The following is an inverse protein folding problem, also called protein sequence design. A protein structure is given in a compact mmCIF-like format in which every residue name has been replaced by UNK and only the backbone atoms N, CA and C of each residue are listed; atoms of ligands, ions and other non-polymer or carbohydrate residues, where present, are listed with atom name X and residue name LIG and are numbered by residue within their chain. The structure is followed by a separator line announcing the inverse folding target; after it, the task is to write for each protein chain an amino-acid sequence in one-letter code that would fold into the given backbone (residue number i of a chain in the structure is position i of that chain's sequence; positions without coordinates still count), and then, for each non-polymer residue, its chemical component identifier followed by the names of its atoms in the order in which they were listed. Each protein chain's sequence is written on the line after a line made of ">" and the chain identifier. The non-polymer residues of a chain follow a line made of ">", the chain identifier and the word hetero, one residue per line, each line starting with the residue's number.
data_IF_388503024416
#
_entry.id   IF_388503024416
#
_cell.length_a   1.000
_cell.length_b   1.000
_cell.length_c   1.000
_cell.angle_alpha   90.00
_cell.angle_beta   90.00
_cell.angle_gamma   90.00
#
_symmetry.space_group_name_H-M   'P 1'
#
loop_
_entity.id
_entity.type
_entity.pdbx_description
1 polymer ?
#
# COMPACT_ATOMS: atom_id res chain seq x y z
N UNK A 1 24.10 -20.62 20.55
CA UNK A 1 23.14 -19.99 21.39
C UNK A 1 21.94 -19.80 20.23
N UNK A 2 21.07 -20.97 20.46
CA UNK A 2 20.48 -21.89 19.48
C UNK A 2 19.10 -20.37 19.81
N UNK A 3 18.49 -19.70 18.72
CA UNK A 3 17.53 -19.21 18.89
C UNK A 3 16.11 -20.17 18.10
N UNK A 4 15.98 -20.73 20.13
CA UNK A 4 14.56 -21.23 20.04
C UNK A 4 13.65 -20.71 19.43
N UNK A 5 13.12 -20.75 18.41
CA UNK A 5 11.79 -19.54 17.56
C UNK A 5 10.43 -19.58 18.21
N UNK A 6 10.46 -18.91 18.95
CA UNK A 6 9.08 -18.35 19.45
C UNK A 6 8.16 -18.70 18.70
N UNK A 7 7.07 -19.63 19.06
CA UNK A 7 6.06 -20.00 18.32
C UNK A 7 5.09 -18.28 17.47
N UNK A 8 5.30 -17.70 18.40
CA UNK A 8 4.53 -16.06 18.15
C UNK A 8 5.37 -15.46 16.74
N UNK A 9 6.68 -16.09 16.53
CA UNK A 9 7.47 -15.17 15.62
C UNK A 9 7.02 -16.02 14.32
N UNK A 10 7.01 -17.34 14.06
CA UNK A 10 7.21 -18.15 13.58
C UNK A 10 5.42 -17.83 12.52
N UNK A 11 4.30 -17.83 13.60
CA UNK A 11 3.02 -17.73 13.46
C UNK A 11 3.24 -16.38 12.35
N UNK A 12 4.17 -14.74 12.79
CA UNK A 12 4.12 -13.99 12.41
C UNK A 12 4.54 -13.86 10.99
N UNK A 13 5.72 -14.68 10.69
CA UNK A 13 6.40 -14.85 9.26
C UNK A 13 5.77 -15.49 8.37
N UNK A 14 4.59 -16.49 8.83
CA UNK A 14 3.31 -17.20 8.07
C UNK A 14 2.56 -16.20 7.28
N UNK A 15 2.04 -15.50 8.40
CA UNK A 15 0.90 -14.29 8.13
C UNK A 15 1.81 -13.66 6.99
N UNK A 16 3.04 -12.91 6.80
CA UNK A 16 3.62 -12.11 5.65
C UNK A 16 3.98 -12.71 4.73
N UNK A 17 4.06 -14.17 4.49
CA UNK A 17 4.21 -14.96 3.72
C UNK A 17 3.08 -15.14 2.89
N UNK A 18 2.23 -15.27 3.73
CA UNK A 18 0.98 -15.22 3.34
C UNK A 18 0.17 -14.37 2.55
N UNK A 19 0.51 -13.23 3.16
CA UNK A 19 -0.06 -11.61 2.51
C UNK A 19 0.53 -11.32 0.87
N UNK A 20 2.30 -11.85 1.41
CA UNK A 20 3.37 -11.92 -0.12
C UNK A 20 2.67 -12.83 -1.00
N UNK A 21 2.03 -13.85 -0.73
CA UNK A 21 1.55 -15.06 -1.88
C UNK A 21 0.09 -14.59 -2.63
N UNK A 22 -0.57 -13.92 -1.41
CA UNK A 22 -1.65 -12.97 -2.51
C UNK A 22 -1.65 -11.54 -2.91
N UNK A 23 -0.34 -11.04 -2.92
CA UNK A 23 -0.61 -9.55 -2.87
C UNK A 23 -1.26 -9.44 -4.24
N UNK A 24 -0.90 -10.50 -5.49
CA UNK A 24 -1.60 -9.67 -6.36
C UNK A 24 -2.86 -9.80 -6.25
N UNK A 25 -3.77 -10.71 -5.74
CA UNK A 25 -5.11 -10.93 -5.34
C UNK A 25 -5.87 -9.69 -4.45
N UNK A 26 -4.63 -9.05 -4.01
CA UNK A 26 -5.28 -7.84 -2.79
C UNK A 26 -4.82 -6.96 -3.83
N UNK A 27 -4.46 -6.42 -4.61
CA UNK A 27 -4.15 -5.48 -5.16
C UNK A 27 -4.73 -5.54 -6.72
N UNK A 28 -4.97 -6.12 -7.55
CA UNK A 28 -4.88 -6.10 -8.84
C UNK A 28 -6.06 -4.93 -9.45
N UNK A 29 -7.49 -5.05 -8.58
CA UNK A 29 -8.53 -4.33 -8.77
C UNK A 29 -8.11 -2.98 -8.82
N UNK A 30 -6.91 -2.25 -8.38
CA UNK A 30 -6.66 -1.28 -7.75
C UNK A 30 -5.12 -1.10 -8.49
N UNK A 31 -4.56 -2.05 -9.20
CA UNK A 31 -3.35 -1.66 -9.82
C UNK A 31 -3.86 -0.11 -10.79
N UNK A 32 -4.79 -0.07 -11.37
CA UNK A 32 -4.97 0.31 -12.92
C UNK A 32 -6.07 1.61 -12.42
N UNK A 33 -6.91 1.75 -11.19
CA UNK A 33 -6.98 2.74 -10.76
C UNK A 33 -6.30 3.78 -9.90
N UNK A 34 -5.04 3.14 -9.03
CA UNK A 34 -4.46 4.27 -7.98
C UNK A 34 -2.91 3.88 -8.93
N UNK A 35 -2.34 2.56 -8.92
CA UNK A 35 -0.90 2.64 -9.52
C UNK A 35 -0.57 3.61 -10.63
N UNK A 36 -1.10 3.19 -11.44
CA UNK A 36 -1.17 3.83 -13.02
C UNK A 36 -1.28 5.34 -13.07
N UNK A 37 -2.47 5.48 -12.65
CA UNK A 37 -2.29 7.16 -12.82
C UNK A 37 -1.54 7.79 -12.08
N UNK A 38 -1.39 7.34 -10.56
CA UNK A 38 -0.25 8.51 -9.90
C UNK A 38 1.23 8.10 -10.47
N UNK A 39 1.33 7.38 -11.16
CA UNK A 39 2.74 6.97 -12.01
C UNK A 39 2.78 7.77 -13.27
N UNK A 40 1.61 7.72 -14.03
CA UNK A 40 1.65 8.45 -14.87
C UNK A 40 1.48 10.21 -14.56
N UNK A 41 0.95 10.25 -13.45
CA UNK A 41 0.78 11.66 -12.86
C UNK A 41 2.02 12.55 -12.54
N UNK A 42 3.24 11.42 -11.86
CA UNK A 42 4.17 11.90 -11.20
C UNK A 42 5.28 12.08 -12.57
N UNK A 43 4.91 11.22 -13.60
CA UNK A 43 5.82 11.56 -14.81
C UNK A 43 5.39 12.89 -15.76
N UNK A 44 4.42 12.55 -15.64
CA UNK A 44 3.73 14.18 -16.37
C UNK A 44 4.27 15.58 -15.33
N UNK A 45 4.18 15.70 -14.01
CA UNK A 45 4.78 16.58 -13.13
C UNK A 45 6.51 16.54 -13.51
N UNK A 46 7.51 15.93 -13.68
CA UNK A 46 8.60 15.52 -13.42
C UNK A 46 8.65 16.33 -14.89
N UNK A 47 8.63 15.71 -16.19
CA UNK A 47 8.51 16.20 -17.31
C UNK A 47 7.84 17.76 -17.36
N UNK A 48 7.07 18.20 -16.89
CA UNK A 48 6.58 19.85 -17.04
C UNK A 48 7.85 20.90 -16.28
N UNK A 49 8.37 20.08 -15.17
CA UNK A 49 9.43 20.69 -14.40
C UNK A 49 7.93 22.31 -13.58
N UNK A 50 9.69 22.57 -13.17
CA UNK A 50 8.95 23.91 -12.19
C UNK A 50 7.29 24.38 -12.15
N UNK A 51 6.35 24.74 -11.57
CA UNK A 51 6.75 24.91 -10.16
C UNK A 51 6.08 23.36 -9.44
N UNK A 52 5.77 22.46 -10.70
CA UNK A 52 5.31 21.05 -9.89
C UNK A 52 6.64 20.33 -9.36
N UNK A 53 7.71 20.65 -9.45
CA UNK A 53 9.05 20.05 -9.24
C UNK A 53 9.71 21.11 -8.36
N UNK A 54 10.50 20.53 -7.61
CA UNK A 54 11.34 21.45 -6.99
C UNK A 54 13.13 21.32 -7.86
N UNK A 55 13.92 22.44 -8.16
CA UNK A 55 15.08 22.24 -8.94
C UNK A 55 14.97 22.76 -10.51
N UNK A 56 16.21 22.13 -10.75
CA UNK A 56 16.69 22.33 -12.30
C UNK A 56 15.60 21.43 -13.00
N UNK A 57 15.50 21.15 -14.65
CA UNK A 57 14.62 20.50 -15.61
C UNK A 57 15.22 19.56 -15.37
N UNK A 58 14.64 17.81 -15.03
CA UNK A 58 15.08 16.67 -15.18
C UNK A 58 15.05 15.72 -16.57
N UNK A 59 16.15 15.60 -16.87
CA UNK A 59 16.73 14.61 -18.36
C UNK A 59 14.72 13.56 -18.64
N UNK A 60 14.60 13.70 -19.56
CA UNK A 60 13.75 12.50 -20.08
C UNK A 60 14.29 10.83 -19.70
N UNK A 61 15.82 11.03 -19.55
CA UNK A 61 16.33 10.04 -19.13
C UNK A 61 16.27 9.34 -17.38
N UNK A 62 16.45 10.53 -17.00
CA UNK A 62 16.71 10.27 -15.50
C UNK A 62 14.96 10.30 -14.67
N UNK A 63 14.24 10.65 -15.52
CA UNK A 63 12.53 10.26 -15.54
C UNK A 63 12.08 9.38 -15.57
N UNK A 64 12.72 8.21 -16.62
CA UNK A 64 12.50 6.59 -16.96
C UNK A 64 13.13 6.03 -15.95
N UNK A 65 13.90 6.54 -15.40
CA UNK A 65 14.64 5.68 -14.23
C UNK A 65 14.34 5.73 -13.14
N UNK A 66 13.78 6.93 -12.94
CA UNK A 66 13.20 6.38 -11.59
C UNK A 66 11.58 6.12 -11.44
N UNK A 67 10.94 5.53 -12.86
CA UNK A 67 9.35 4.91 -12.81
C UNK A 67 9.50 3.72 -11.97
N UNK A 68 10.76 2.94 -11.86
CA UNK A 68 10.36 1.60 -10.72
C UNK A 68 10.29 2.08 -9.64
N UNK A 69 11.39 3.12 -8.86
CA UNK A 69 10.86 3.82 -7.84
C UNK A 69 9.44 4.58 -7.40
N UNK A 70 8.94 5.04 -8.68
CA UNK A 70 7.87 5.34 -8.48
C UNK A 70 6.52 4.53 -8.42
N UNK A 71 6.46 3.55 -9.04
CA UNK A 71 5.55 1.90 -8.95
C UNK A 71 5.67 1.97 -7.87
N UNK A 72 7.44 1.31 -6.93
CA UNK A 72 7.44 0.85 -5.98
C UNK A 72 6.69 1.41 -5.16
N UNK A 73 6.72 2.83 -5.00
CA UNK A 73 6.25 3.92 -3.86
C UNK A 73 4.62 3.38 -3.95
N UNK A 74 3.94 3.89 -4.86
CA UNK A 74 2.69 3.87 -5.35
C UNK A 74 2.15 2.55 -4.51
N UNK A 75 2.61 1.30 -5.27
CA UNK A 75 2.34 -0.18 -5.01
C UNK A 75 2.24 -0.83 -3.46
N UNK A 76 3.36 0.04 -3.14
CA UNK A 76 3.90 -0.32 -1.39
C UNK A 76 2.85 0.24 -0.76
N UNK A 77 2.43 1.79 -0.96
CA UNK A 77 1.53 2.21 0.06
C UNK A 77 -0.51 1.87 -1.12
N UNK A 78 -0.24 1.07 -1.77
CA UNK A 78 -1.54 0.38 -2.11
C UNK A 78 -2.11 -0.77 -0.87
N UNK A 79 -0.73 -1.21 -0.93
CA UNK A 79 -0.59 -2.91 -0.37
C UNK A 79 -1.42 -2.09 1.10
N UNK A 80 -0.69 -1.09 1.75
CA UNK A 80 -1.10 -0.68 3.15
C UNK A 80 -3.11 -0.16 3.18
N UNK A 81 -3.61 0.74 1.80
CA UNK A 81 -4.56 1.09 1.77
C UNK A 81 -5.66 0.00 1.59
N UNK A 82 -5.23 -1.40 0.62
CA UNK A 82 -6.80 -2.27 0.71
C UNK A 82 -6.12 -3.48 1.77
N UNK A 83 -5.51 -3.47 1.87
CA UNK A 83 -5.27 -4.46 3.85
C UNK A 83 -6.17 -3.17 5.44
N UNK A 84 -6.04 -2.12 5.15
CA UNK A 84 -6.56 -1.56 5.99
C UNK A 84 -7.97 -1.21 5.97
N UNK A 85 -8.31 -0.99 4.25
CA UNK A 85 -10.01 -1.04 3.96
C UNK A 85 -10.63 -2.88 4.03
N UNK A 86 -9.75 -4.16 3.82
CA UNK A 86 -10.34 -5.21 3.62
C UNK A 86 -10.15 -5.70 5.25
N UNK A 87 -9.56 -5.33 6.14
CA UNK A 87 -9.71 -5.48 7.20
C UNK A 87 -11.19 -5.16 8.27
N UNK A 88 -11.85 -4.29 7.45
CA UNK A 88 -13.25 -3.56 8.00
C UNK A 88 -14.32 -4.86 7.65
N UNK A 89 -14.99 -4.90 8.40
CA UNK A 89 -16.50 -6.26 8.16
C UNK A 89 -17.28 -5.73 7.23
N UNK A 90 -17.46 -4.49 7.05
CA UNK A 90 -18.37 -3.47 5.73
C UNK A 90 -17.86 -3.97 3.89
N UNK A 91 -16.17 -3.19 4.36
CA UNK A 91 -16.07 -3.14 2.97
C UNK A 91 -15.65 -5.07 2.69
N UNK A 92 -15.71 -6.14 3.46
CA UNK A 92 -15.25 -7.24 3.58
C UNK A 92 -16.60 -7.81 2.69
N UNK A 93 -17.37 -7.27 3.23
CA UNK A 93 -19.56 -7.38 2.84
C UNK A 93 -19.48 -7.17 1.73
N UNK A 94 -19.02 -5.77 1.31
CA UNK A 94 -18.82 -5.22 -0.09
C UNK A 94 -18.11 -6.04 -0.73
N UNK A 95 -17.13 -6.07 -0.75
CA UNK A 95 -16.24 -7.22 -1.49
C UNK A 95 -16.89 -8.48 -1.54
N UNK A 96 -17.12 -9.63 -0.77
CA UNK A 96 -17.71 -10.54 -1.24
C UNK A 96 -19.27 -10.24 -2.51
N UNK A 97 -19.59 -9.34 -2.84
CA UNK A 97 -20.24 -8.94 -4.20
C UNK A 97 -19.63 -8.42 -5.29
N UNK A 98 -18.57 -7.50 -4.42
CA UNK A 98 -18.07 -6.86 -5.96
C UNK A 98 -16.83 -7.32 -6.48
N UNK A 99 -16.37 -8.11 -5.12
CA UNK A 99 -14.82 -8.63 -5.53
C UNK A 99 -14.53 -9.74 -5.08
N UNK A 100 -15.24 -10.96 -5.44
CA UNK A 100 -15.12 -12.29 -4.56
C UNK A 100 -13.96 -12.75 -4.76
N UNK A 101 -12.67 -12.68 -5.76
CA UNK A 101 -11.65 -13.71 -5.62
C UNK A 101 -11.03 -12.47 -4.61
N UNK A 102 -11.10 -11.66 -3.88
CA UNK A 102 -10.49 -11.35 -3.10
C UNK A 102 -10.10 -12.22 -2.11
N UNK A 103 -8.86 -12.24 -1.23
CA UNK A 103 -8.06 -13.18 -0.33
C UNK A 103 -9.05 -13.49 0.79
N UNK A 104 -9.68 -12.50 1.04
CA UNK A 104 -11.10 -12.49 2.63
C UNK A 104 -12.13 -13.54 2.16
N UNK A 105 -12.68 -12.71 1.11
CA UNK A 105 -13.98 -13.04 0.94
C UNK A 105 -13.30 -14.99 0.50
N UNK A 106 -12.50 -15.29 0.18
CA UNK A 106 -12.79 -16.81 -0.83
C UNK A 106 -12.25 -17.33 0.53
N UNK A 107 -12.06 -17.06 1.79
CA UNK A 107 -11.26 -17.49 3.02
C UNK A 107 -10.18 -17.49 3.33
N UNK A 108 -9.19 -17.24 2.19
CA UNK A 108 -7.68 -17.64 2.30
C UNK A 108 -7.35 -16.81 3.05
N UNK A 109 -7.44 -15.73 3.73
CA UNK A 109 -6.85 -15.27 4.96
C UNK A 109 -8.06 -14.52 5.07
N UNK A 110 -7.47 -14.25 6.76
CA UNK A 110 -8.04 -13.88 7.96
C UNK A 110 -8.22 -12.47 8.31
N UNK A 111 -9.04 -11.52 8.42
CA UNK A 111 -9.28 -10.19 8.88
C UNK A 111 -8.04 -9.94 9.80
N UNK A 112 -8.16 -10.60 11.14
CA UNK A 112 -7.14 -10.71 11.96
C UNK A 112 -5.02 -11.42 11.86
N UNK A 113 -5.58 -11.94 10.46
CA UNK A 113 -3.85 -11.99 10.05
C UNK A 113 -3.76 -10.92 9.01
N UNK A 114 -4.68 -10.10 8.68
CA UNK A 114 -4.28 -8.72 7.98
C UNK A 114 -3.50 -7.89 8.90
N UNK A 115 -4.86 -7.62 9.78
CA UNK A 115 -4.45 -6.56 10.98
C UNK A 115 -3.25 -7.02 11.49
N UNK A 116 -2.89 -8.20 11.62
CA UNK A 116 -1.62 -8.28 12.28
C UNK A 116 -0.20 -8.31 11.35
N UNK A 117 -0.41 -8.57 10.00
CA UNK A 117 0.54 -7.90 8.73
C UNK A 117 0.56 -6.69 8.61
N UNK A 118 -0.34 -5.52 9.13
CA UNK A 118 -0.36 -4.12 9.11
C UNK A 118 0.60 -3.75 10.18
N UNK A 119 0.26 -4.43 11.31
CA UNK A 119 1.14 -3.91 12.55
C UNK A 119 2.70 -3.98 12.13
N UNK A 120 3.07 -4.84 11.02
CA UNK A 120 4.60 -5.20 10.82
C UNK A 120 4.76 -4.45 9.73
N UNK A 121 4.15 -4.29 8.69
CA UNK A 121 4.05 -3.70 7.14
C UNK A 121 3.80 -2.33 7.42
N UNK A 122 2.93 -1.76 8.19
CA UNK A 122 3.05 0.25 8.02
C UNK A 122 4.30 0.85 9.00
N UNK A 123 4.89 0.32 9.43
CA UNK A 123 6.34 0.36 10.15
C UNK A 123 7.67 0.06 9.03
N UNK A 124 7.71 -0.96 8.11
CA UNK A 124 8.10 -1.16 7.54
C UNK A 124 8.13 -0.50 6.27
N UNK A 125 6.93 -0.37 5.15
CA UNK A 125 6.80 0.59 4.52
C UNK A 125 6.80 1.85 4.74
N UNK A 126 7.19 2.85 5.88
CA UNK A 126 7.15 3.83 6.19
C UNK A 126 8.73 3.97 6.15
N UNK A 127 9.57 3.29 6.87
CA UNK A 127 10.77 2.80 6.98
C UNK A 127 11.48 2.75 5.51
N UNK A 128 11.17 2.24 4.83
CA UNK A 128 11.63 1.52 3.19
C UNK A 128 11.27 2.74 2.51
N UNK A 129 10.49 3.32 2.35
CA UNK A 129 10.05 4.43 1.65
C UNK A 129 10.87 5.91 2.18
N UNK A 130 11.02 6.11 3.29
CA UNK A 130 11.69 7.46 4.03
C UNK A 130 13.30 6.76 3.47
N UNK A 131 13.99 5.85 3.63
CA UNK A 131 15.72 5.45 3.91
C UNK A 131 16.09 5.27 2.62
N UNK A 132 15.10 4.63 1.82
CA UNK A 132 15.30 4.06 -0.09
C UNK A 132 14.92 4.81 -0.62
N UNK A 133 13.39 5.80 -0.44
CA UNK A 133 12.80 6.68 -1.56
C UNK A 133 13.23 7.86 -1.31
N UNK A 134 13.35 8.25 0.01
CA UNK A 134 13.17 9.99 0.34
C UNK A 134 12.07 10.22 0.65
N UNK A 135 11.01 9.88 0.33
CA UNK A 135 9.48 9.92 0.41
C UNK A 135 8.76 9.49 1.70
N UNK A 136 9.50 9.81 3.29
CA UNK A 136 8.83 9.31 4.19
C UNK A 136 7.48 9.74 4.56
N UNK A 137 7.87 11.28 4.47
CA UNK A 137 6.77 12.23 4.83
C UNK A 137 5.93 12.41 4.41
N UNK A 138 5.71 12.01 2.63
CA UNK A 138 4.41 11.71 2.04
C UNK A 138 3.98 10.12 2.58
N UNK A 139 4.80 9.52 2.35
CA UNK A 139 4.51 8.06 2.90
C UNK A 139 3.43 7.69 4.37
N UNK A 140 4.03 8.99 5.29
CA UNK A 140 3.05 9.56 6.69
C UNK A 140 1.86 9.99 6.48
N UNK A 141 1.48 10.86 6.07
CA UNK A 141 0.51 11.93 5.21
C UNK A 141 -0.78 10.65 4.57
N UNK A 142 -0.07 9.74 3.51
CA UNK A 142 -0.41 8.54 3.47
C UNK A 142 -1.41 7.37 3.92
N UNK A 143 -0.36 7.61 5.02
CA UNK A 143 -1.06 6.21 5.99
C UNK A 143 -1.77 6.81 6.19
N UNK A 144 -1.44 8.20 7.43
CA UNK A 144 -3.10 9.01 8.47
C UNK A 144 -4.04 8.97 7.19
N UNK A 145 -4.08 9.22 5.75
CA UNK A 145 -5.03 9.80 5.07
C UNK A 145 -5.78 8.03 4.92
N UNK A 146 -5.04 7.06 4.77
CA UNK A 146 -5.81 5.79 4.92
C UNK A 146 -6.63 5.31 6.43
N UNK A 147 -6.00 5.83 7.29
CA UNK A 147 -6.76 5.43 8.72
C UNK A 147 -7.86 7.24 9.01
N UNK A 148 -7.52 8.09 8.03
CA UNK A 148 -8.79 8.75 8.17
C UNK A 148 -9.94 8.44 7.38
N UNK A 149 -9.57 8.28 6.13
CA UNK A 149 -10.64 6.75 5.12
C UNK A 149 -11.34 6.08 5.25
N UNK A 150 -10.38 5.34 6.25
CA UNK A 150 -11.45 4.02 6.60
C UNK A 150 -11.64 3.89 7.94
N UNK A 151 -10.90 4.47 8.97
CA UNK A 151 -11.13 3.70 10.22
C UNK A 151 -11.81 5.24 11.19
N UNK A 152 -11.72 6.36 10.46
CA UNK A 152 -12.81 7.30 11.43
C UNK A 152 -13.86 8.37 9.72
N UNK A 153 -14.22 6.96 8.91
CA UNK A 153 -14.97 6.87 8.12
C UNK A 153 -15.63 8.44 7.58
N UNK A 154 -14.34 8.87 7.12
CA UNK A 154 -14.06 9.95 6.47
C UNK A 154 -15.00 9.96 4.88
N UNK A 155 -14.93 8.75 4.19
CA UNK A 155 -15.31 8.41 2.95
C UNK A 155 -16.99 7.55 3.14
N UNK A 156 -17.53 7.31 3.98
CA UNK A 156 -18.72 7.30 4.31
C UNK A 156 -19.68 8.41 4.59
N UNK A 157 -19.29 9.29 5.29
CA UNK A 157 -19.81 10.38 5.46
C UNK A 157 -19.69 12.01 4.16
N UNK A 158 -19.13 11.24 3.32
CA UNK A 158 -18.82 11.87 1.70
C UNK A 158 -17.82 13.37 2.34
N UNK A 159 -16.68 13.33 2.93
CA UNK A 159 -15.72 14.45 3.50
C UNK A 159 -14.44 14.28 2.38
N UNK A 160 -14.26 13.23 2.31
CA UNK A 160 -13.24 12.54 0.92
C UNK A 160 -13.60 11.61 -0.09
#
# INVERSE_FOLDING_TARGET
>A
MSIVESPSLVKRVEILAKIARYFWRFTSSDVVTFVVPNTVFGICCALAGPPLVSGDYISAREVLRRIPAVVLFNWSNLLIFVLANQRLWESVTEDQLNKPWRPIPQGLVTRTEVRLALQLLIPAILAINHCFLNVGAETACILTGTWVYNDLKASDDGWI
#
